data_IF_754917479566
#
_entry.id   IF_754917479566
#
_cell.length_a   1.000
_cell.length_b   1.000
_cell.length_c   1.000
_cell.angle_alpha   90.00
_cell.angle_beta   90.00
_cell.angle_gamma   90.00
#
_symmetry.space_group_name_H-M   'P 1'
#
loop_
_entity.id
_entity.type
_entity.pdbx_description
1 polymer ?
#
# COMPACT_ATOMS: atom_id res chain seq x y z
N UNK A 1 -32.15 27.74 -10.82
CA UNK A 1 -31.51 26.76 -10.20
C UNK A 1 -30.00 26.44 -10.62
N UNK A 2 -29.08 26.81 -9.77
CA UNK A 2 -27.78 26.75 -9.78
C UNK A 2 -26.76 25.71 -8.74
N UNK A 3 -27.74 25.23 -7.79
CA UNK A 3 -27.23 24.19 -6.90
C UNK A 3 -27.01 22.67 -6.77
N UNK A 4 -27.91 22.10 -7.49
CA UNK A 4 -27.93 20.62 -7.85
C UNK A 4 -26.62 20.20 -8.29
N UNK A 5 -26.21 21.00 -9.75
CA UNK A 5 -24.95 20.58 -11.03
C UNK A 5 -23.36 20.36 -10.16
N UNK A 6 -23.15 21.21 -9.09
CA UNK A 6 -21.79 21.36 -8.42
C UNK A 6 -21.80 20.19 -7.62
N UNK A 7 -22.34 20.01 -6.95
CA UNK A 7 -22.02 18.44 -6.01
C UNK A 7 -22.28 17.69 -6.79
N UNK A 8 -22.53 17.29 -7.39
CA UNK A 8 -22.60 15.92 -8.65
C UNK A 8 -21.61 15.90 -9.24
N UNK A 9 -20.85 16.94 -9.76
CA UNK A 9 -19.44 16.81 -9.96
C UNK A 9 -18.52 16.67 -9.14
N UNK A 10 -18.61 17.73 -7.86
CA UNK A 10 -17.82 17.48 -6.58
C UNK A 10 -17.79 15.54 -5.95
N UNK A 11 -18.87 15.16 -5.67
CA UNK A 11 -19.16 13.62 -5.54
C UNK A 11 -18.64 12.68 -6.47
N UNK A 12 -18.20 13.15 -8.09
CA UNK A 12 -17.89 12.01 -8.88
C UNK A 12 -16.44 12.40 -8.38
N UNK A 13 -16.19 13.30 -8.80
CA UNK A 13 -14.77 13.35 -8.40
C UNK A 13 -13.97 12.89 -7.13
N UNK A 14 -14.61 12.62 -6.29
CA UNK A 14 -14.39 11.91 -4.96
C UNK A 14 -14.40 10.20 -5.08
N UNK A 15 -15.45 10.13 -5.84
CA UNK A 15 -15.08 8.89 -5.72
C UNK A 15 -14.57 8.48 -6.89
N UNK A 16 -13.60 9.04 -8.15
CA UNK A 16 -13.22 8.52 -9.04
C UNK A 16 -11.50 8.81 -8.13
N UNK A 17 -11.17 9.96 -6.75
CA UNK A 17 -9.98 9.89 -6.16
C UNK A 17 -10.15 8.63 -5.24
N UNK A 18 -10.97 8.34 -4.39
CA UNK A 18 -11.51 6.87 -3.72
C UNK A 18 -10.82 5.80 -4.79
N UNK A 19 -11.58 5.75 -5.81
CA UNK A 19 -11.00 4.52 -6.90
C UNK A 19 -9.52 4.12 -7.14
N UNK A 20 -9.02 5.45 -7.57
CA UNK A 20 -7.67 5.63 -7.78
C UNK A 20 -6.34 5.56 -6.43
N UNK A 21 -7.30 6.14 -5.17
CA UNK A 21 -6.61 5.41 -3.83
C UNK A 21 -6.74 3.95 -4.09
N UNK A 22 -7.61 3.24 -3.99
CA UNK A 22 -8.12 1.94 -3.93
C UNK A 22 -6.88 1.16 -4.93
N UNK A 23 -6.94 1.63 -5.92
CA UNK A 23 -5.50 1.08 -7.08
C UNK A 23 -4.52 1.26 -6.24
N UNK A 24 -4.08 2.27 -6.27
CA UNK A 24 -2.80 2.66 -5.93
C UNK A 24 -2.11 1.77 -4.48
N UNK A 25 -3.30 1.81 -3.57
CA UNK A 25 -2.73 1.05 -2.47
C UNK A 25 -2.30 -0.71 -2.46
N UNK A 26 -3.40 -1.03 -3.84
CA UNK A 26 -3.57 -2.83 -3.66
C UNK A 26 -2.19 -2.50 -4.87
N UNK A 27 -2.31 -1.84 -5.68
CA UNK A 27 -0.85 -2.07 -6.71
C UNK A 27 0.43 -1.89 -5.38
N UNK A 28 0.80 -0.97 -4.45
CA UNK A 28 1.45 -0.97 -3.43
C UNK A 28 2.02 -2.69 -2.57
N UNK A 29 0.56 -3.01 -2.34
CA UNK A 29 0.37 -4.24 -1.57
C UNK A 29 1.04 -5.58 -2.55
N UNK A 30 0.47 -5.65 -3.70
CA UNK A 30 1.13 -6.67 -4.83
C UNK A 30 2.20 -6.31 -4.96
N UNK A 31 2.70 -5.45 -5.09
CA UNK A 31 4.18 -5.51 -5.18
C UNK A 31 5.29 -5.90 -4.02
N UNK A 32 4.66 -4.82 -2.51
CA UNK A 32 5.66 -5.71 -1.44
C UNK A 32 5.14 -7.03 -1.49
N UNK A 33 4.02 -8.10 -1.69
CA UNK A 33 4.00 -9.27 -1.71
C UNK A 33 4.74 -10.27 -3.03
N UNK A 34 4.85 -9.58 -3.59
CA UNK A 34 5.66 -10.59 -4.85
C UNK A 34 7.13 -10.09 -5.45
N UNK A 35 7.64 -8.53 -5.11
CA UNK A 35 9.11 -8.60 -4.95
C UNK A 35 9.87 -8.38 -4.20
N UNK A 36 10.49 -8.97 -3.36
CA UNK A 36 11.83 -8.66 -2.77
C UNK A 36 12.46 -7.05 -2.90
N UNK A 37 12.91 -7.06 -4.29
CA UNK A 37 13.28 -5.45 -4.56
C UNK A 37 12.71 -4.58 -4.29
N UNK A 38 11.66 -4.58 -4.47
CA UNK A 38 10.55 -3.49 -4.29
C UNK A 38 10.43 -3.57 -2.76
N UNK A 39 10.21 -4.67 -1.84
CA UNK A 39 10.55 -4.37 -0.68
C UNK A 39 11.65 -3.51 -0.26
N UNK A 40 12.97 -3.88 -0.57
CA UNK A 40 14.05 -3.42 -0.28
C UNK A 40 14.16 -1.65 -0.78
N UNK A 41 13.49 -1.20 -1.54
CA UNK A 41 13.44 -0.02 -1.89
C UNK A 41 12.73 0.54 -1.28
N UNK A 42 11.25 0.06 -0.26
CA UNK A 42 10.34 0.50 0.52
C UNK A 42 11.49 0.41 1.94
N UNK A 43 11.90 -0.35 2.20
CA UNK A 43 12.65 -0.37 3.38
C UNK A 43 13.74 0.88 3.48
N UNK A 44 14.12 1.13 2.21
CA UNK A 44 15.14 2.47 2.60
C UNK A 44 14.71 3.40 2.22
N UNK A 45 13.19 3.55 1.73
CA UNK A 45 12.71 4.91 1.60
C UNK A 45 11.34 4.94 2.35
N UNK A 46 10.90 4.03 2.53
CA UNK A 46 9.38 4.09 3.49
C UNK A 46 9.54 2.81 4.84
N UNK A 47 10.29 2.67 5.28
CA UNK A 47 10.52 1.67 6.22
C UNK A 47 9.35 1.95 7.24
N UNK A 48 8.57 2.67 7.59
CA UNK A 48 7.29 2.87 8.45
C UNK A 48 6.40 2.05 8.24
N UNK A 49 5.90 2.03 6.47
CA UNK A 49 5.24 1.59 5.84
C UNK A 49 5.84 -0.22 5.38
N UNK A 50 6.86 -0.69 5.04
CA UNK A 50 7.09 -1.99 5.43
C UNK A 50 7.20 -2.43 6.49
N UNK A 51 6.76 -1.88 7.93
CA UNK A 51 7.05 -2.38 9.36
C UNK A 51 5.55 -3.12 8.92
N UNK A 52 4.31 -1.87 8.60
CA UNK A 52 3.36 -1.86 8.49
C UNK A 52 2.82 -2.70 7.60
N UNK A 53 3.55 -3.51 6.84
CA UNK A 53 2.92 -4.28 5.95
C UNK A 53 3.37 -5.59 6.90
N UNK A 54 4.66 -6.37 6.84
CA UNK A 54 5.24 -6.81 7.91
C UNK A 54 4.13 -7.08 9.44
N UNK A 55 3.79 -6.60 9.99
CA UNK A 55 2.73 -6.64 10.79
C UNK A 55 1.72 -6.74 10.70
N UNK A 56 1.04 -6.77 9.69
CA UNK A 56 -0.21 -7.26 9.37
C UNK A 56 -0.41 -8.45 8.55
N UNK A 57 1.02 -8.90 8.30
CA UNK A 57 0.90 -10.13 7.17
C UNK A 57 1.18 -11.15 9.18
N UNK A 58 1.69 -10.48 9.41
CA UNK A 58 2.00 -11.40 10.62
C UNK A 58 0.73 -12.11 12.01
N UNK A 59 0.13 -10.80 11.83
CA UNK A 59 -1.69 -10.51 12.52
C UNK A 59 -2.29 -11.48 11.62
N UNK A 60 -2.11 -11.68 10.45
CA UNK A 60 -3.08 -12.59 9.49
C UNK A 60 -2.31 -13.98 9.89
N UNK A 61 -1.41 -14.06 10.57
CA UNK A 61 -0.73 -15.51 10.33
C UNK A 61 0.49 -15.95 9.60
N UNK A 62 0.59 -15.12 8.74
CA UNK A 62 1.68 -14.76 7.58
C UNK A 62 3.16 -14.63 8.31
N UNK A 63 3.84 -15.50 8.26
CA UNK A 63 5.40 -14.98 9.25
C UNK A 63 6.62 -15.56 8.63
N UNK A 64 8.08 -14.88 8.60
CA UNK A 64 8.87 -15.16 7.89
C UNK A 64 9.43 -14.60 6.60
N UNK A 65 8.03 -13.31 6.15
CA UNK A 65 8.65 -12.63 5.07
C UNK A 65 9.68 -11.51 5.89
N UNK A 66 9.73 -10.64 6.92
CA UNK A 66 10.74 -10.27 7.27
C UNK A 66 11.73 -10.79 7.74
N UNK A 67 12.32 -12.13 8.28
CA UNK A 67 13.39 -12.97 8.66
C UNK A 67 13.62 -12.91 7.47
N UNK A 68 13.48 -13.65 6.20
CA UNK A 68 13.54 -13.77 4.78
C UNK A 68 14.45 -12.30 4.46
N UNK A 69 13.75 -11.55 4.27
CA UNK A 69 14.38 -10.08 3.84
C UNK A 69 15.44 -9.91 4.65
N UNK A 70 15.50 -10.04 5.52
CA UNK A 70 16.65 -9.51 6.77
C UNK A 70 18.09 -10.31 6.60
N UNK A 71 17.88 -11.34 6.30
CA UNK A 71 18.91 -12.48 5.85
C UNK A 71 19.46 -11.85 4.74
N UNK A 72 18.33 -12.24 3.67
CA UNK A 72 18.87 -11.23 2.04
C UNK A 72 19.35 -10.06 2.49
N UNK A 73 19.52 -9.41 3.31
CA UNK A 73 19.94 -7.47 3.02
C UNK A 73 21.02 -7.30 3.96
N UNK A 74 21.29 -8.52 4.91
CA UNK A 74 22.51 -8.63 6.09
C UNK A 74 22.08 -7.78 6.91
N UNK A 75 20.52 -7.45 7.67
CA UNK A 75 20.11 -6.93 8.39
C UNK A 75 20.02 -7.81 9.75
#
# INVERSE_FOLDING_TARGET
MAGKSGWRKLFRAAIVGEVALLIGSYRVWHQMNTSRDYRKWMDDNYPAILEGFYRSAELGGYRGAREADAEAWGK
#
